data_IF_003698124910
#
_entry.id   IF_003698124910
#
_cell.length_a   1.000
_cell.length_b   1.000
_cell.length_c   1.000
_cell.angle_alpha   90.00
_cell.angle_beta   90.00
_cell.angle_gamma   90.00
#
_symmetry.space_group_name_H-M   'P 1'
#
loop_
_entity.id
_entity.type
_entity.pdbx_description
1 polymer ?
#
# COMPACT_ATOMS: atom_id res chain seq x y z
N UNK A 1 -25.01 -5.10 3.90
CA UNK A 1 -24.16 -4.06 2.93
C UNK A 1 -23.58 -4.70 1.67
N UNK A 2 -23.87 -4.16 0.47
CA UNK A 2 -23.24 -4.75 -0.47
C UNK A 2 -22.39 -4.13 -1.64
N UNK A 3 -21.79 -4.50 -2.09
CA UNK A 3 -20.31 -3.77 -3.37
C UNK A 3 -20.37 -2.40 -3.73
N UNK A 4 -21.49 -1.96 -4.18
CA UNK A 4 -21.60 -0.80 -4.52
C UNK A 4 -21.73 0.34 -3.43
N UNK A 5 -22.28 -0.39 -2.43
CA UNK A 5 -22.10 0.77 -1.23
C UNK A 5 -20.42 0.97 -0.90
N UNK A 6 -19.36 0.58 -1.05
CA UNK A 6 -18.22 0.51 -0.99
C UNK A 6 -17.63 1.92 -1.73
N UNK A 7 -18.47 2.06 -2.96
CA UNK A 7 -17.88 3.05 -3.78
C UNK A 7 -19.28 4.86 -3.23
N UNK A 8 -20.38 4.40 -2.24
CA UNK A 8 -20.91 5.25 -1.76
C UNK A 8 -20.32 6.97 -1.67
N UNK A 9 -19.03 6.71 -1.01
CA UNK A 9 -17.94 7.93 -0.66
C UNK A 9 -17.10 7.77 -1.87
N UNK A 10 -17.25 9.71 -2.34
CA UNK A 10 -16.55 9.68 -3.28
C UNK A 10 -14.68 10.08 -3.08
N UNK A 11 -13.58 9.40 -3.53
CA UNK A 11 -12.66 10.31 -3.12
C UNK A 11 -12.41 11.65 -3.39
N UNK A 12 -11.66 12.21 -2.35
CA UNK A 12 -11.49 13.34 -2.24
C UNK A 12 -10.33 13.93 -3.60
N UNK A 13 -9.52 13.30 -4.54
CA UNK A 13 -8.78 13.32 -4.80
C UNK A 13 -9.14 12.11 -6.27
N UNK A 14 -8.58 12.73 -7.26
CA UNK A 14 -9.22 12.09 -8.85
C UNK A 14 -7.62 12.47 -9.67
N UNK A 15 -7.11 11.17 -10.61
CA UNK A 15 -6.06 11.04 -10.98
C UNK A 15 -5.87 11.89 -11.97
N UNK A 16 -7.83 11.40 -13.33
CA UNK A 16 -7.50 12.01 -14.43
C UNK A 16 -8.99 12.17 -14.24
N UNK A 17 -10.17 13.43 -15.46
CA UNK A 17 -11.08 13.75 -15.31
C UNK A 17 -12.01 12.68 -15.71
N UNK A 18 -11.38 11.33 -16.11
CA UNK A 18 -12.26 10.21 -16.35
C UNK A 18 -12.37 9.32 -15.38
N UNK A 19 -11.40 9.43 -14.36
CA UNK A 19 -11.65 8.29 -12.92
C UNK A 19 -13.04 8.74 -12.16
N UNK A 20 -13.83 10.09 -12.12
CA UNK A 20 -14.71 9.87 -11.10
C UNK A 20 -15.94 8.82 -12.20
N UNK A 21 -15.66 9.47 -13.64
CA UNK A 21 -16.61 8.36 -14.72
C UNK A 21 -16.59 7.23 -14.21
N UNK A 22 -15.48 6.22 -14.54
CA UNK A 22 -14.82 5.08 -13.99
C UNK A 22 -15.42 4.66 -12.40
N UNK A 23 -15.62 5.31 -11.78
CA UNK A 23 -15.66 5.22 -10.25
C UNK A 23 -17.12 4.82 -10.26
N UNK A 24 -18.00 6.08 -10.86
CA UNK A 24 -19.73 6.12 -10.78
C UNK A 24 -19.74 4.39 -12.10
N UNK A 25 -19.69 4.13 -13.09
CA UNK A 25 -19.33 3.21 -13.87
C UNK A 25 -19.38 1.94 -13.24
N UNK A 26 -18.20 1.77 -12.16
CA UNK A 26 -17.93 1.04 -11.11
C UNK A 26 -19.58 0.23 -10.44
N UNK A 27 -19.61 1.71 -9.39
CA UNK A 27 -20.63 1.60 -8.94
C UNK A 27 -22.05 1.03 -9.33
N UNK A 28 -22.54 1.17 -10.35
CA UNK A 28 -23.57 0.92 -11.07
C UNK A 28 -23.46 -0.50 -11.48
N UNK A 29 -22.26 -1.17 -11.73
CA UNK A 29 -21.98 -2.15 -12.51
C UNK A 29 -21.70 -3.51 -11.07
N UNK A 30 -21.85 -2.79 -9.81
CA UNK A 30 -22.03 -3.23 -8.90
C UNK A 30 -23.02 -3.08 -8.17
N UNK A 31 -23.92 -2.82 -8.52
CA UNK A 31 -25.24 -2.58 -7.60
C UNK A 31 -25.70 -3.83 -7.44
N UNK A 32 -26.03 -4.17 -6.15
CA UNK A 32 -26.77 -4.89 -5.33
C UNK A 32 -26.18 -6.29 -5.18
N UNK A 33 -24.84 -6.48 -5.83
CA UNK A 33 -23.59 -7.55 -5.99
C UNK A 33 -23.51 -7.59 -3.99
N UNK A 34 -23.06 -8.99 -3.74
CA UNK A 34 -22.81 -9.22 -2.27
C UNK A 34 -21.46 -8.81 -2.08
N UNK A 35 -21.38 -8.49 -0.91
CA UNK A 35 -19.79 -8.27 -0.31
C UNK A 35 -18.78 -9.59 -0.72
N UNK A 36 -17.89 -9.48 -1.30
CA UNK A 36 -17.22 -11.15 -1.18
C UNK A 36 -16.53 -11.33 0.38
N UNK A 37 -16.22 -12.08 0.40
CA UNK A 37 -16.30 -13.10 1.87
C UNK A 37 -14.42 -12.23 1.79
N UNK A 38 -13.42 -12.84 0.99
CA UNK A 38 -12.12 -12.18 0.68
C UNK A 38 -11.72 -11.22 0.07
N UNK A 39 -10.70 -10.39 0.69
CA UNK A 39 -9.85 -9.40 -0.12
C UNK A 39 -9.60 -9.44 -1.45
N UNK A 40 -9.17 -10.54 -1.60
CA UNK A 40 -8.25 -11.25 -2.44
C UNK A 40 -9.53 -11.40 -3.29
N UNK A 41 -10.80 -11.74 -3.55
CA UNK A 41 -11.80 -12.07 -4.12
C UNK A 41 -12.04 -10.65 -4.88
N UNK A 42 -12.27 -10.02 -3.79
CA UNK A 42 -12.99 -8.71 -3.87
C UNK A 42 -11.57 -7.58 -4.73
N UNK A 43 -10.51 -7.82 -4.85
CA UNK A 43 -9.50 -6.94 -5.55
C UNK A 43 -9.62 -7.52 -6.69
N UNK A 44 -9.89 -9.16 -7.28
CA UNK A 44 -10.05 -9.23 -8.65
C UNK A 44 -11.04 -9.04 -9.21
N UNK A 45 -12.35 -9.02 -8.25
CA UNK A 45 -13.58 -8.37 -8.75
C UNK A 45 -13.34 -7.24 -9.54
N UNK A 46 -12.73 -5.95 -8.48
CA UNK A 46 -12.51 -4.86 -9.07
C UNK A 46 -11.54 -4.77 -10.26
N UNK A 47 -10.56 -5.27 -10.14
CA UNK A 47 -9.83 -5.44 -11.46
C UNK A 47 -10.01 -6.24 -12.53
N UNK A 48 -10.97 -6.20 -12.38
CA UNK A 48 -11.92 -7.67 -13.32
C UNK A 48 -12.77 -6.66 -14.37
N UNK A 49 -13.14 -5.97 -13.12
CA UNK A 49 -14.03 -4.69 -13.88
C UNK A 49 -13.94 -3.12 -14.43
N UNK A 50 -12.18 -3.19 -14.10
CA UNK A 50 -11.68 -2.24 -14.36
C UNK A 50 -11.02 -2.62 -15.89
N UNK A 51 -10.94 -4.01 -16.03
CA UNK A 51 -10.39 -4.33 -17.47
C UNK A 51 -11.62 -4.68 -18.32
N UNK A 52 -12.62 -4.97 -17.72
CA UNK A 52 -14.16 -4.64 -18.33
C UNK A 52 -14.22 -3.63 -18.88
N UNK A 53 -14.35 -2.59 -18.04
CA UNK A 53 -14.58 -1.04 -18.96
C UNK A 53 -13.48 -0.29 -19.45
N UNK A 54 -12.50 -0.10 -19.24
CA UNK A 54 -11.10 0.63 -19.85
C UNK A 54 -10.67 -0.36 -20.86
N UNK A 55 -10.70 -1.39 -20.87
CA UNK A 55 -10.07 -2.28 -21.88
C UNK A 55 -8.70 -2.62 -21.54
N UNK A 56 -8.09 -2.53 -20.54
CA UNK A 56 -6.80 -2.47 -20.18
C UNK A 56 -6.76 -3.38 -18.27
N UNK A 57 -5.54 -4.60 -18.39
CA UNK A 57 -5.51 -4.70 -17.22
C UNK A 57 -4.70 -3.66 -16.48
N UNK A 58 -4.79 -4.08 -14.86
CA UNK A 58 -3.86 -3.64 -14.17
C UNK A 58 -2.70 -4.50 -13.95
N UNK A 59 -2.44 -5.37 -14.18
CA UNK A 59 -1.09 -6.60 -14.40
C UNK A 59 0.04 -5.90 -13.97
N UNK A 60 1.04 -6.49 -13.17
CA UNK A 60 2.30 -5.98 -13.62
C UNK A 60 3.43 -5.45 -14.30
N UNK A 61 2.63 -5.87 -15.51
CA UNK A 61 3.29 -5.55 -17.10
C UNK A 61 2.92 -4.54 -17.53
N UNK A 62 1.53 -4.43 -17.53
CA UNK A 62 1.19 -2.68 -18.46
C UNK A 62 2.00 -1.08 -17.81
N UNK A 63 1.83 -0.83 -18.54
CA UNK A 63 2.28 0.83 -18.46
C UNK A 63 1.23 1.37 -17.56
N UNK A 64 1.67 1.59 -16.06
CA UNK A 64 0.90 2.07 -15.27
C UNK A 64 0.47 3.46 -15.43
N UNK A 65 1.71 4.22 -15.92
CA UNK A 65 1.92 5.99 -16.12
C UNK A 65 1.24 6.37 -17.63
N UNK A 66 1.17 5.50 -18.29
CA UNK A 66 0.39 5.56 -19.26
C UNK A 66 -1.25 5.79 -19.06
N UNK A 67 -1.68 7.26 -19.68
CA UNK A 67 -3.12 7.53 -19.55
C UNK A 67 -3.61 7.03 -20.26
N UNK A 68 -5.44 6.47 -20.15
CA UNK A 68 -6.10 5.39 -20.96
C UNK A 68 -7.39 6.36 -21.42
N UNK A 69 -6.90 5.98 -22.85
CA UNK A 69 -8.65 7.02 -23.26
C UNK A 69 -9.91 6.35 -23.62
N UNK A 70 -10.86 6.45 -22.65
CA UNK A 70 -11.89 5.99 -22.46
C UNK A 70 -13.36 6.92 -23.19
N UNK A 71 -13.32 6.39 -24.10
CA UNK A 71 -14.40 7.39 -25.30
C UNK A 71 -15.67 7.56 -24.38
N UNK A 72 -16.09 6.51 -23.70
CA UNK A 72 -17.39 6.45 -23.11
C UNK A 72 -17.63 7.69 -21.87
N UNK A 73 -16.49 8.11 -21.62
CA UNK A 73 -16.51 8.45 -20.66
C UNK A 73 -16.15 10.40 -20.96
N UNK A 74 -15.96 10.77 -22.24
CA UNK A 74 -16.03 12.20 -22.94
C UNK A 74 -17.30 12.41 -22.65
N UNK A 75 -17.26 13.95 -22.41
CA UNK A 75 -18.73 15.01 -22.25
C UNK A 75 -17.59 16.59 -22.87
N UNK A 76 -16.69 16.23 -23.41
CA UNK A 76 -16.33 17.40 -24.49
C UNK A 76 -15.53 18.92 -23.98
N UNK A 77 -14.94 17.87 -22.63
CA UNK A 77 -14.62 19.49 -21.44
C UNK A 77 -13.10 19.53 -21.38
N UNK A 78 -11.91 18.83 -22.37
CA UNK A 78 -11.10 19.55 -22.83
C UNK A 78 -9.96 18.01 -23.04
N UNK A 79 -8.17 18.58 -23.45
CA UNK A 79 -7.59 17.76 -23.36
C UNK A 79 -7.32 16.46 -22.72
N UNK A 80 -7.80 16.38 -20.99
CA UNK A 80 -8.39 15.12 -20.16
C UNK A 80 -9.41 14.40 -20.14
N UNK A 81 -10.41 15.42 -21.05
CA UNK A 81 -11.54 14.19 -21.13
C UNK A 81 -11.62 13.06 -21.56
N UNK A 82 -12.41 11.98 -20.34
CA UNK A 82 -12.02 11.06 -21.22
C UNK A 82 -11.09 10.16 -20.60
N UNK A 83 -10.20 10.38 -19.83
CA UNK A 83 -8.83 9.69 -19.93
C UNK A 83 -8.76 9.29 -18.50
N UNK A 84 -8.47 7.75 -17.86
CA UNK A 84 -8.19 7.46 -16.66
C UNK A 84 -6.91 6.73 -16.58
N UNK A 85 -6.53 7.22 -15.33
CA UNK A 85 -5.22 7.01 -14.76
C UNK A 85 -4.96 5.00 -13.96
N UNK A 86 -4.43 4.34 -14.85
CA UNK A 86 -4.49 2.92 -14.43
C UNK A 86 -3.11 2.96 -13.11
N UNK A 87 -2.21 3.88 -12.70
CA UNK A 87 -1.97 4.01 -11.78
C UNK A 87 -2.66 4.67 -10.85
N UNK A 88 -3.58 5.71 -10.57
CA UNK A 88 -4.58 5.87 -9.40
C UNK A 88 -5.65 4.63 -9.20
N UNK A 89 -5.90 4.17 -9.99
CA UNK A 89 -6.63 2.62 -10.13
C UNK A 89 -5.98 1.70 -8.73
N UNK A 90 -4.70 1.55 -9.91
CA UNK A 90 -4.19 0.77 -8.66
C UNK A 90 -3.47 0.99 -7.34
N UNK A 91 -2.91 2.02 -7.50
CA UNK A 91 -2.44 2.97 -5.92
C UNK A 91 -3.13 3.51 -4.83
N UNK A 92 -4.28 4.22 -5.37
CA UNK A 92 -5.37 4.64 -4.77
C UNK A 92 -7.04 4.71 -4.84
N UNK A 93 -7.13 3.86 -5.49
CA UNK A 93 -8.54 3.55 -6.07
C UNK A 93 -8.99 2.30 -5.08
N UNK A 94 -8.34 1.27 -5.70
CA UNK A 94 -8.77 0.09 -5.18
C UNK A 94 -8.30 -0.34 -3.81
N UNK A 95 -7.26 0.40 -3.49
CA UNK A 95 -7.30 0.49 -1.72
C UNK A 95 -8.17 1.05 -0.96
N UNK A 96 -8.71 2.33 -1.87
CA UNK A 96 -9.66 2.22 -0.29
C UNK A 96 -11.32 2.18 -0.96
N UNK A 97 -11.06 0.93 -1.78
CA UNK A 97 -12.55 -0.57 -1.57
C UNK A 97 -11.78 -1.21 -0.95
N UNK A 98 -11.05 -1.58 -0.73
CA UNK A 98 -10.10 -2.41 0.64
C UNK A 98 -10.79 -2.43 1.61
N UNK A 99 -9.93 -0.69 1.82
CA UNK A 99 -10.22 -0.43 3.35
C UNK A 99 -11.48 -0.42 3.70
N UNK A 100 -12.67 -0.03 2.91
CA UNK A 100 -13.84 0.14 3.01
C UNK A 100 -14.35 -1.46 3.31
N UNK A 101 -14.24 -2.31 2.43
CA UNK A 101 -14.49 -3.75 2.78
C UNK A 101 -14.10 -4.01 4.29
N UNK A 102 -12.98 -4.15 4.73
CA UNK A 102 -12.43 -4.40 5.48
C UNK A 102 -13.10 -3.75 6.94
N UNK A 103 -13.41 -2.34 6.58
CA UNK A 103 -14.36 -1.90 7.90
C UNK A 103 -15.46 -2.05 7.97
N UNK A 104 -16.23 -2.71 7.31
CA UNK A 104 -17.41 -3.28 6.78
C UNK A 104 -17.48 -4.33 7.84
N UNK A 105 -16.72 -5.48 7.04
CA UNK A 105 -16.52 -6.45 8.06
C UNK A 105 -15.82 -6.55 9.35
N UNK A 106 -14.60 -5.63 9.81
CA UNK A 106 -14.56 -5.26 10.88
C UNK A 106 -15.89 -4.83 12.04
N UNK A 107 -16.57 -4.26 11.44
CA UNK A 107 -18.16 -4.08 12.03
C UNK A 107 -19.00 -5.58 12.03
N UNK A 108 -18.61 -6.30 11.14
CA UNK A 108 -19.59 -7.50 11.39
C UNK A 108 -19.31 -8.48 12.30
N UNK A 109 -18.01 -8.36 12.21
CA UNK A 109 -17.03 -9.60 12.95
C UNK A 109 -17.25 -9.53 14.74
N UNK A 110 -17.38 -8.13 15.47
CA UNK A 110 -17.78 -8.11 16.63
C UNK A 110 -16.91 -8.17 17.63
N UNK A 111 -15.60 -8.71 17.41
CA UNK A 111 -14.37 -8.63 18.35
C UNK A 111 -13.91 -7.95 19.10
N UNK A 112 -14.86 -7.00 20.07
CA UNK A 112 -13.81 -6.04 20.64
C UNK A 112 -13.76 -7.16 22.39
N UNK A 113 -12.58 -7.83 21.76
CA UNK A 113 -11.54 -8.32 23.06
C UNK A 113 -10.53 -7.53 23.74
N UNK A 114 -10.57 -7.41 24.69
CA UNK A 114 -10.07 -7.12 25.79
C UNK A 114 -8.30 -7.33 26.05
N UNK A 115 -7.42 -6.34 26.39
CA UNK A 115 -5.76 -7.19 26.11
C UNK A 115 -5.64 -7.91 27.24
N UNK A 116 -6.16 -9.58 27.34
CA UNK A 116 -5.86 -10.12 28.42
C UNK A 116 -4.10 -10.90 27.72
N UNK A 117 -3.29 -9.93 28.15
CA UNK A 117 -1.90 -10.49 28.28
C UNK A 117 -1.32 -11.43 29.49
N UNK A 118 -1.61 -12.76 29.59
CA UNK A 118 -0.89 -13.49 30.51
C UNK A 118 -0.64 -14.92 29.56
N UNK A 119 0.75 -15.01 29.13
CA UNK A 119 1.22 -16.30 28.56
C UNK A 119 1.76 -17.18 29.50
N UNK A 120 0.88 -18.34 29.60
CA UNK A 120 1.42 -19.00 30.35
C UNK A 120 2.78 -20.28 30.49
N UNK A 121 3.98 -19.73 31.14
CA UNK A 121 5.02 -20.32 31.51
C UNK A 121 5.03 -21.67 31.05
N UNK A 122 5.40 -22.55 30.57
CA UNK A 122 5.67 -23.66 30.05
C UNK A 122 7.70 -23.88 30.53
N UNK A 123 7.41 -24.95 31.72
CA UNK A 123 8.88 -25.16 32.62
C UNK A 123 9.59 -26.28 31.22
N UNK A 124 10.32 -26.11 31.30
CA UNK A 124 11.55 -26.96 30.74
C UNK A 124 11.80 -28.36 31.95
N UNK A 125 10.86 -29.32 31.28
CA UNK A 125 11.16 -30.66 31.78
C UNK A 125 12.27 -31.56 30.34
N UNK A 126 13.25 -31.86 30.65
CA UNK A 126 14.40 -32.30 29.77
C UNK A 126 13.94 -33.77 29.01
N UNK A 127 13.99 -34.23 27.61
CA UNK A 127 14.03 -35.43 27.07
C UNK A 127 15.43 -36.23 27.23
N UNK A 128 15.34 -37.16 27.19
CA UNK A 128 16.80 -38.29 27.81
C UNK A 128 17.59 -38.34 25.97
N UNK A 129 18.27 -38.89 25.94
CA UNK A 129 19.51 -39.07 24.84
C UNK A 129 18.80 -40.08 23.87
N UNK A 130 18.72 -39.88 22.33
CA UNK A 130 19.43 -40.82 21.71
C UNK A 130 19.39 -42.24 21.14
N UNK A 131 18.54 -42.53 21.07
CA UNK A 131 18.57 -43.94 19.52
C UNK A 131 18.29 -43.92 18.40
N UNK A 132 19.97 -44.52 17.58
CA UNK A 132 19.74 -44.28 16.28
C UNK A 132 18.40 -44.72 15.46
N UNK A 133 18.61 -44.00 14.20
CA UNK A 133 17.56 -44.10 13.05
C UNK A 133 18.49 -43.65 11.73
N UNK A 134 19.72 -44.39 10.98
CA UNK A 134 19.79 -43.98 10.11
C UNK A 134 18.35 -44.09 9.21
N UNK A 135 18.66 -43.15 8.11
CA UNK A 135 18.23 -42.70 6.55
C UNK A 135 18.12 -41.78 5.95
N UNK A 136 18.94 -41.16 5.45
CA UNK A 136 19.48 -40.58 4.85
C UNK A 136 18.65 -40.99 3.23
N UNK A 137 17.49 -40.10 3.19
CA UNK A 137 16.37 -39.53 2.17
C UNK A 137 15.08 -38.67 2.57
N UNK A 138 15.29 -37.79 3.04
CA UNK A 138 14.19 -36.69 3.37
C UNK A 138 14.63 -35.43 3.48
N UNK A 139 15.85 -34.89 2.93
CA UNK A 139 16.58 -33.16 3.06
C UNK A 139 15.84 -32.30 1.77
N UNK A 140 15.49 -33.16 0.49
CA UNK A 140 15.02 -32.11 -0.17
C UNK A 140 13.77 -31.57 -0.43
N UNK A 141 12.36 -32.53 0.13
CA UNK A 141 11.62 -31.81 0.45
C UNK A 141 11.12 -30.68 1.87
N UNK A 142 12.11 -31.26 2.43
CA UNK A 142 12.29 -30.08 3.96
C UNK A 142 12.83 -29.06 3.77
N UNK A 143 13.63 -28.80 3.01
CA UNK A 143 14.24 -27.72 2.78
C UNK A 143 13.68 -26.58 1.54
N UNK A 144 12.71 -27.43 1.04
CA UNK A 144 11.70 -26.64 0.22
C UNK A 144 10.53 -25.93 0.57
N UNK A 145 9.87 -26.61 1.37
CA UNK A 145 8.39 -26.16 2.27
C UNK A 145 9.23 -25.36 3.10
N UNK A 146 10.33 -25.35 4.16
CA UNK A 146 10.96 -24.01 4.74
C UNK A 146 11.38 -23.15 3.87
N UNK A 147 11.50 -23.65 2.62
CA UNK A 147 11.97 -22.19 1.92
C UNK A 147 10.54 -21.45 1.21
N UNK A 148 9.74 -22.48 1.29
CA UNK A 148 8.12 -21.64 0.73
C UNK A 148 7.74 -20.90 2.00
N UNK A 149 7.81 -21.31 3.02
CA UNK A 149 7.04 -20.80 4.03
C UNK A 149 7.99 -19.52 4.78
N UNK A 150 9.31 -19.65 4.53
CA UNK A 150 9.94 -18.37 4.85
C UNK A 150 9.69 -17.28 3.24
N UNK A 151 9.84 -17.63 2.37
CA UNK A 151 9.20 -16.68 1.23
C UNK A 151 7.82 -15.93 1.46
N UNK A 152 6.63 -16.57 2.22
CA UNK A 152 5.55 -16.63 2.74
C UNK A 152 5.35 -15.96 3.60
N UNK A 153 6.56 -15.75 4.53
CA UNK A 153 6.77 -15.12 5.78
C UNK A 153 7.15 -13.31 5.84
N UNK A 154 7.88 -13.59 4.39
CA UNK A 154 8.55 -12.55 4.09
C UNK A 154 7.61 -11.23 3.04
N UNK A 155 6.94 -11.88 2.11
CA UNK A 155 5.87 -11.68 1.48
C UNK A 155 4.14 -11.01 2.56
N UNK A 156 4.05 -12.05 3.65
CA UNK A 156 3.53 -11.40 4.70
C UNK A 156 3.73 -10.04 5.58
N UNK A 157 4.84 -10.52 5.96
CA UNK A 157 5.84 -9.33 6.43
C UNK A 157 5.63 -7.86 5.91
N UNK A 158 6.07 -7.93 4.22
CA UNK A 158 6.03 -6.99 3.64
C UNK A 158 4.39 -6.29 3.38
N UNK A 159 3.67 -7.01 3.14
CA UNK A 159 2.27 -6.44 3.06
C UNK A 159 1.94 -5.89 4.98
N UNK A 160 2.13 -6.33 5.75
CA UNK A 160 2.09 -6.00 7.07
C UNK A 160 2.76 -4.47 6.88
N UNK A 161 3.92 -4.09 6.07
CA UNK A 161 4.37 -2.76 6.45
C UNK A 161 3.46 -1.91 5.77
N UNK A 162 3.14 -2.21 4.16
CA UNK A 162 2.67 -1.73 3.73
C UNK A 162 1.30 -0.67 4.38
N UNK A 163 0.87 -1.88 4.53
CA UNK A 163 -0.26 -1.69 5.35
C UNK A 163 -0.51 -0.81 6.40
N UNK A 164 0.65 -0.66 7.47
CA UNK A 164 1.31 0.11 8.56
C UNK A 164 1.70 1.31 7.66
N UNK A 165 1.97 2.10 6.68
CA UNK A 165 2.52 2.99 6.01
C UNK A 165 1.03 3.56 5.62
N UNK A 166 0.23 3.03 5.12
CA UNK A 166 -0.72 3.31 4.52
C UNK A 166 -1.67 3.78 5.53
N UNK A 167 -1.73 3.34 7.10
CA UNK A 167 -2.04 3.61 8.03
C UNK A 167 -1.92 4.78 8.65
N UNK A 168 -0.25 4.75 8.64
CA UNK A 168 0.28 6.17 8.74
C UNK A 168 0.18 7.14 8.23
N UNK A 169 0.03 7.04 6.68
CA UNK A 169 -0.37 8.03 5.48
C UNK A 169 -2.22 8.92 5.96
N UNK A 170 -3.18 8.13 6.62
CA UNK A 170 -4.36 8.68 6.95
C UNK A 170 -4.73 8.67 8.09
N UNK A 171 -3.66 8.21 9.28
CA UNK A 171 -4.00 8.47 10.36
C UNK A 171 -4.17 10.36 10.95
N UNK A 172 -5.45 10.87 11.04
CA UNK A 172 -5.67 11.98 11.18
C UNK A 172 -5.48 12.26 12.70
N UNK A 173 -4.99 12.10 13.35
CA UNK A 173 -4.31 11.94 14.80
C UNK A 173 -2.85 11.79 14.75
N UNK A 174 -1.97 12.83 15.17
CA UNK A 174 -0.41 12.92 15.26
C UNK A 174 -0.47 12.05 16.39
N UNK A 175 -1.10 11.36 17.47
CA UNK A 175 -0.37 10.20 18.33
C UNK A 175 -0.66 8.81 17.96
N UNK A 176 -1.93 8.63 16.81
CA UNK A 176 -1.62 7.49 16.30
C UNK A 176 -1.05 7.20 15.65
N UNK A 177 -0.33 8.52 14.19
CA UNK A 177 1.17 8.64 13.33
C UNK A 177 2.25 8.42 13.96
N UNK A 178 2.37 8.60 15.14
CA UNK A 178 3.79 8.77 16.30
C UNK A 178 3.65 6.95 16.62
N UNK A 179 2.43 6.37 17.13
CA UNK A 179 2.67 4.99 17.82
C UNK A 179 3.09 3.89 16.74
N UNK A 180 2.16 4.54 15.33
CA UNK A 180 2.78 3.86 14.01
C UNK A 180 4.03 3.49 14.19
N UNK A 181 4.66 4.88 13.75
CA UNK A 181 6.26 5.47 13.59
C UNK A 181 7.10 4.83 14.10
N UNK A 182 6.86 4.54 15.68
CA UNK A 182 7.57 4.26 16.49
C UNK A 182 7.87 2.25 16.56
N UNK A 183 6.18 2.11 16.29
CA UNK A 183 6.24 0.53 15.81
C UNK A 183 7.19 -0.58 14.86
N UNK A 184 6.73 0.65 13.87
CA UNK A 184 7.78 0.33 12.52
C UNK A 184 8.86 0.50 13.02
N UNK A 185 9.45 1.47 13.57
CA UNK A 185 10.94 1.26 13.83
C UNK A 185 11.41 0.15 14.45
N UNK A 186 10.73 -0.18 15.56
CA UNK A 186 10.97 -1.68 16.72
C UNK A 186 10.15 -2.78 15.47
N UNK A 187 10.92 -2.64 14.16
CA UNK A 187 10.74 -3.91 13.22
C UNK A 187 11.64 -3.85 12.42
N UNK A 188 12.69 -2.53 12.63
CA UNK A 188 13.72 -1.96 11.66
C UNK A 188 13.43 -1.25 10.42
N UNK A 189 11.76 -1.14 10.97
CA UNK A 189 11.58 -0.10 9.24
C UNK A 189 11.63 1.40 9.96
N UNK A 190 12.73 2.62 9.47
CA UNK A 190 12.80 3.47 9.67
C UNK A 190 12.40 4.74 8.61
N UNK A 191 11.34 5.77 9.30
CA UNK A 191 11.67 6.77 8.91
C UNK A 191 12.51 7.91 7.53
N UNK A 192 12.16 8.25 6.99
CA UNK A 192 13.17 8.90 6.45
C UNK A 192 13.27 10.47 6.12
N UNK A 193 13.50 11.40 6.53
CA UNK A 193 13.46 13.04 6.47
C UNK A 193 14.99 13.26 6.32
N UNK A 194 15.54 13.95 4.86
CA UNK A 194 16.44 14.28 4.57
C UNK A 194 16.80 15.79 5.13
N UNK A 195 16.10 16.36 5.38
CA UNK A 195 15.99 17.70 5.64
C UNK A 195 17.31 18.38 5.86
N UNK A 196 17.60 19.42 4.91
CA UNK A 196 19.18 19.87 5.06
C UNK A 196 20.26 19.06 4.53
N UNK A 197 19.92 17.53 4.10
CA UNK A 197 21.19 16.93 2.96
C UNK A 197 20.96 17.51 1.77
N UNK A 198 22.04 17.06 1.12
CA UNK A 198 21.92 17.07 -0.07
C UNK A 198 20.91 16.08 -1.21
N UNK A 199 20.19 16.93 -1.94
CA UNK A 199 19.44 16.49 -2.68
C UNK A 199 20.05 15.29 -3.53
N UNK A 200 19.51 13.64 -3.53
CA UNK A 200 20.11 12.50 -4.80
C UNK A 200 19.11 12.17 -5.27
N UNK A 201 18.82 12.07 -6.72
CA UNK A 201 17.78 11.33 -7.32
C UNK A 201 17.41 9.67 -7.06
N UNK A 202 18.56 9.32 -6.46
CA UNK A 202 18.41 7.62 -6.19
C UNK A 202 17.61 7.18 -5.41
N UNK A 203 17.69 8.00 -4.43
CA UNK A 203 17.14 7.87 -2.81
C UNK A 203 16.20 9.04 -2.68
N UNK A 204 15.85 10.17 -3.20
CA UNK A 204 15.08 10.96 -3.38
C UNK A 204 13.97 11.27 -4.33
N UNK A 205 12.78 11.75 -4.15
CA UNK A 205 11.73 12.04 -4.44
C UNK A 205 11.65 14.01 -5.19
N UNK A 206 11.88 14.32 -6.10
CA UNK A 206 12.03 15.80 -6.20
C UNK A 206 10.21 16.09 -6.41
N UNK A 207 9.80 16.44 -4.82
CA UNK A 207 8.17 17.19 -5.50
C UNK A 207 8.11 18.57 -5.77
N UNK A 208 9.11 19.45 -5.48
CA UNK A 208 9.06 20.90 -5.73
C UNK A 208 10.51 21.42 -5.31
N UNK A 209 10.45 23.07 -6.21
CA UNK A 209 11.55 23.63 -5.43
C UNK A 209 11.26 25.03 -5.12
N UNK A 210 12.70 25.22 -3.71
CA UNK A 210 11.66 26.65 -3.04
C UNK A 210 13.10 27.38 -3.81
N UNK A 211 13.25 28.57 -4.25
CA UNK A 211 14.18 29.15 -4.67
C UNK A 211 14.78 30.32 -3.64
N UNK A 212 16.30 30.37 -3.13
CA UNK A 212 16.67 30.70 -2.27
C UNK A 212 17.90 31.47 -3.19
N UNK A 213 17.80 32.50 -2.06
CA UNK A 213 19.46 33.57 -2.32
C UNK A 213 20.78 33.28 -1.76
N UNK A 214 20.70 32.08 -0.97
CA UNK A 214 22.21 31.92 -0.31
C UNK A 214 22.93 30.26 -1.33
N UNK A 215 23.90 30.75 -1.84
CA UNK A 215 24.32 29.86 -2.21
C UNK A 215 24.95 28.55 -2.29
N UNK A 216 25.28 28.63 -0.59
CA UNK A 216 25.41 27.14 0.24
C UNK A 216 24.20 25.97 0.53
N UNK A 217 23.22 26.31 0.15
CA UNK A 217 21.71 25.83 0.01
C UNK A 217 21.16 25.41 -1.24
N UNK A 218 22.25 25.58 -2.36
CA UNK A 218 21.87 25.19 -3.59
C UNK A 218 21.88 23.90 -4.05
N UNK A 219 20.55 22.83 -4.33
CA UNK A 219 20.62 21.53 -4.49
C UNK A 219 20.63 20.54 -2.92
N UNK A 220 20.31 21.40 -1.58
CA UNK A 220 19.78 20.67 -0.68
C UNK A 220 18.72 20.37 -0.27
N UNK A 221 18.01 19.70 0.42
CA UNK A 221 16.91 19.48 0.23
C UNK A 221 16.25 20.66 1.97
N UNK A 222 15.09 21.50 1.17
CA UNK A 222 14.84 22.45 1.60
C UNK A 222 13.77 21.66 2.76
N UNK A 223 12.74 21.16 2.42
CA UNK A 223 11.60 20.13 3.71
C UNK A 223 11.39 18.68 2.72
N UNK A 224 11.26 17.92 4.05
CA UNK A 224 10.34 16.76 3.47
C UNK A 224 8.66 16.75 3.27
N UNK A 225 8.42 16.99 2.38
CA UNK A 225 6.72 17.25 1.92
C UNK A 225 6.15 15.65 2.02
N UNK A 226 6.33 14.45 1.72
CA UNK A 226 6.63 13.04 2.38
C UNK A 226 7.10 12.23 2.50
N UNK A 227 7.42 11.89 3.79
CA UNK A 227 8.40 10.99 5.03
C UNK A 227 8.23 9.64 3.66
N UNK A 228 9.79 9.17 3.64
CA UNK A 228 10.86 8.54 3.23
C UNK A 228 10.26 7.19 4.16
N UNK A 229 10.47 5.84 3.73
CA UNK A 229 10.81 5.00 4.52
C UNK A 229 11.45 3.51 3.82
N UNK A 230 12.79 2.85 5.26
CA UNK A 230 14.01 1.97 4.71
C UNK A 230 13.14 0.87 5.63
N UNK A 231 13.06 -0.34 4.83
CA UNK A 231 13.01 -1.74 5.62
C UNK A 231 14.72 -2.35 6.15
N UNK A 232 15.03 -2.12 7.28
CA UNK A 232 16.63 -2.05 7.45
C UNK A 232 17.15 -0.85 6.03
N UNK A 233 17.89 -1.79 5.41
CA UNK A 233 18.95 -1.32 4.18
C UNK A 233 17.79 -1.21 2.64
N UNK A 234 16.63 -1.71 2.80
CA UNK A 234 15.74 -1.72 1.94
C UNK A 234 14.72 -0.44 1.21
N UNK A 235 15.19 0.35 0.72
CA UNK A 235 13.87 1.92 0.61
C UNK A 235 12.88 0.80 -0.24
N UNK A 236 11.74 1.36 0.42
CA UNK A 236 10.04 1.38 0.49
C UNK A 236 9.61 2.28 0.23
N UNK A 237 9.86 3.18 0.17
CA UNK A 237 9.41 4.65 0.32
C UNK A 237 10.19 5.37 0.02
N UNK A 238 10.72 6.27 -1.62
CA UNK A 238 11.44 7.29 -2.17
C UNK A 238 10.45 8.63 -0.54
N UNK A 239 11.46 9.35 0.02
CA UNK A 239 10.60 10.61 0.73
C UNK A 239 10.76 11.65 -0.62
N UNK A 240 9.81 11.89 -0.62
CA UNK A 240 9.46 13.04 -1.99
C UNK A 240 9.88 14.96 -0.55
N UNK A 241 10.39 15.47 -1.39
CA UNK A 241 11.34 16.65 -0.92
C UNK A 241 11.55 17.71 -2.01
N UNK A 242 11.16 19.06 -1.18
CA UNK A 242 11.77 19.95 -1.93
C UNK A 242 13.09 20.45 -1.76
N UNK A 243 13.84 20.97 -3.42
CA UNK A 243 15.05 21.08 -2.88
C UNK A 243 14.86 23.28 -3.04
N UNK A 244 16.00 23.67 -3.04
CA UNK A 244 16.70 24.65 -3.02
C UNK A 244 17.54 24.85 -4.21
N UNK A 245 16.69 25.63 -4.94
CA UNK A 245 17.05 25.96 -6.24
C UNK A 245 17.43 27.61 -6.58
N UNK A 246 18.37 27.63 -7.54
CA UNK A 246 18.80 29.31 -7.60
C UNK A 246 17.85 29.97 -8.03
N UNK A 247 17.72 31.67 -7.70
CA UNK A 247 16.34 32.06 -8.21
C UNK A 247 16.52 32.33 -9.36
#
# INVERSE_FOLDING_TARGET
MTLDELFAREPLRWGLRGDPMLWEAMRERFKGHALPTDEWELRELVEAAFAEIVGVKLDGHADRDAAVLCERFRIGSGMSDGHVSPRYWADTAIPILLDRWAAANFRSRGDCDAPTGELPVARSDGTPAAGNASKHDVDSVGMALTAIDHERALADRQALIQLCLYAMDRARSGGVAERIEQGLAGVGVHALRPDGQRFDPSVHEAGGAVPTADKTLEGTVAETEVVGFLDHDRLLRAPVVTVYTRR
#
